data_IF_973925977540
#
_entry.id   IF_973925977540
#
_cell.length_a   1.000
_cell.length_b   1.000
_cell.length_c   1.000
_cell.angle_alpha   90.00
_cell.angle_beta   90.00
_cell.angle_gamma   90.00
#
_symmetry.space_group_name_H-M   'P 1'
#
loop_
_entity.id
_entity.type
_entity.pdbx_description
1 polymer ?
#
# COMPACT_ATOMS: atom_id res chain seq x y z
N UNK A 1 -19.12 6.29 35.98
CA UNK A 1 -18.88 5.51 37.29
C UNK A 1 -17.38 4.52 37.15
N UNK A 2 -16.72 4.53 37.95
CA UNK A 2 -15.60 4.69 38.42
C UNK A 2 -15.44 2.55 37.95
N UNK A 3 -14.78 2.18 37.34
CA UNK A 3 -14.57 0.13 38.11
C UNK A 3 -14.08 -0.20 39.07
N UNK A 4 -14.49 1.08 40.35
CA UNK A 4 -14.01 0.43 41.94
C UNK A 4 -14.89 -0.38 42.23
N UNK A 5 -14.37 -1.24 43.10
CA UNK A 5 -15.15 -1.63 44.52
C UNK A 5 -16.52 -2.81 44.06
N UNK A 6 -16.93 -3.24 43.04
CA UNK A 6 -18.35 -4.07 42.61
C UNK A 6 -17.27 -5.35 42.01
N UNK A 7 -16.62 -5.34 41.78
CA UNK A 7 -15.58 -6.83 40.82
C UNK A 7 -15.34 -7.61 41.92
N UNK A 8 -15.85 -8.61 42.11
CA UNK A 8 -15.42 -9.74 42.64
C UNK A 8 -14.40 -10.51 41.56
N UNK A 9 -13.24 -11.13 42.58
CA UNK A 9 -12.12 -11.83 41.71
C UNK A 9 -12.72 -12.76 40.53
N UNK A 10 -13.85 -12.70 40.04
CA UNK A 10 -14.19 -13.91 39.14
C UNK A 10 -14.98 -12.78 37.92
N UNK A 11 -15.62 -11.46 38.50
CA UNK A 11 -16.33 -10.27 37.61
C UNK A 11 -14.55 -9.43 36.72
N UNK A 12 -13.60 -9.63 37.97
CA UNK A 12 -12.47 -8.57 37.51
C UNK A 12 -11.65 -10.05 36.29
N UNK A 13 -11.61 -11.25 36.35
CA UNK A 13 -11.15 -12.21 35.79
C UNK A 13 -11.84 -12.13 33.93
N UNK A 14 -13.23 -12.39 34.37
CA UNK A 14 -14.27 -11.89 33.14
C UNK A 14 -14.09 -11.00 32.27
N UNK A 15 -13.75 -9.82 32.78
CA UNK A 15 -13.11 -8.58 32.18
C UNK A 15 -12.21 -8.19 31.91
N UNK A 16 -10.91 -9.23 32.04
CA UNK A 16 -9.93 -9.07 31.75
C UNK A 16 -9.49 -10.00 30.42
N UNK A 17 -10.65 -11.23 30.62
CA UNK A 17 -10.49 -12.13 29.30
C UNK A 17 -11.27 -11.59 28.27
N UNK A 18 -12.37 -11.18 28.52
CA UNK A 18 -13.19 -10.45 27.26
C UNK A 18 -12.28 -9.29 26.62
N UNK A 19 -11.50 -8.52 27.41
CA UNK A 19 -10.64 -7.39 27.14
C UNK A 19 -9.58 -7.78 25.54
N UNK A 20 -8.97 -8.83 26.59
CA UNK A 20 -8.02 -9.37 25.92
C UNK A 20 -8.65 -9.82 24.50
N UNK A 21 -9.76 -10.57 24.44
CA UNK A 21 -10.59 -11.02 23.33
C UNK A 21 -10.69 -10.23 22.40
N UNK A 22 -11.31 -9.05 23.23
CA UNK A 22 -11.74 -7.85 22.20
C UNK A 22 -10.52 -6.89 21.61
N UNK A 23 -8.86 -7.48 21.89
CA UNK A 23 -7.61 -7.09 21.20
C UNK A 23 -7.44 -8.01 20.22
N UNK A 24 -7.21 -9.16 20.79
CA UNK A 24 -6.88 -10.31 19.62
C UNK A 24 -7.90 -10.42 18.13
N UNK A 25 -9.27 -10.25 18.44
CA UNK A 25 -9.81 -10.04 17.79
C UNK A 25 -9.49 -8.35 16.32
N UNK A 26 -9.44 -7.73 17.65
CA UNK A 26 -8.90 -6.22 16.62
C UNK A 26 -7.62 -6.15 15.46
N UNK A 27 -6.46 -7.37 16.47
CA UNK A 27 -5.62 -7.00 15.91
C UNK A 27 -5.44 -7.85 14.62
N UNK A 28 -6.16 -9.18 14.39
CA UNK A 28 -6.81 -9.92 13.68
C UNK A 28 -7.52 -9.44 12.08
N UNK A 29 -8.18 -8.43 12.47
CA UNK A 29 -9.23 -7.79 11.42
C UNK A 29 -8.81 -6.62 11.06
N UNK A 30 -7.21 -6.28 11.50
CA UNK A 30 -6.63 -5.05 10.75
C UNK A 30 -5.25 -5.48 10.17
N UNK A 31 -5.27 -4.43 9.11
CA UNK A 31 -4.34 -4.46 7.93
C UNK A 31 -2.93 -3.52 7.73
N UNK A 32 -3.54 -2.15 8.63
CA UNK A 32 -2.80 -1.33 8.42
C UNK A 32 -2.40 -0.88 10.05
N UNK A 33 -0.84 -0.64 10.37
CA UNK A 33 -0.41 -0.14 11.24
C UNK A 33 -1.60 1.14 12.05
N UNK A 34 -1.75 2.22 10.80
CA UNK A 34 -2.39 3.24 11.42
C UNK A 34 -3.87 3.29 11.74
N UNK A 35 -4.67 1.92 11.34
CA UNK A 35 -5.86 1.41 11.58
C UNK A 35 -5.81 0.79 12.60
N UNK A 36 -5.02 -0.18 13.37
CA UNK A 36 -4.96 -0.66 14.31
C UNK A 36 -4.85 0.09 15.67
N UNK A 37 -3.89 1.40 15.96
CA UNK A 37 -3.48 1.84 16.18
C UNK A 37 -4.69 2.72 16.82
N UNK A 38 -5.88 3.25 15.76
CA UNK A 38 -6.54 4.52 15.89
C UNK A 38 -7.47 3.48 16.22
N UNK A 39 -8.01 1.96 16.15
CA UNK A 39 -8.97 1.09 16.99
C UNK A 39 -8.63 1.16 18.30
N UNK A 40 -7.56 0.77 18.58
CA UNK A 40 -6.62 0.51 20.28
C UNK A 40 -7.20 2.06 20.73
N UNK A 41 -7.16 3.00 20.18
CA UNK A 41 -7.24 3.96 20.85
C UNK A 41 -8.33 4.18 21.39
N UNK A 42 -9.10 4.06 20.93
CA UNK A 42 -10.83 4.10 20.78
C UNK A 42 -10.95 2.91 21.84
N UNK A 43 -11.15 1.52 21.94
CA UNK A 43 -11.32 0.88 22.70
C UNK A 43 -10.63 1.27 24.28
N UNK A 44 -9.30 1.52 23.56
CA UNK A 44 -8.64 1.89 25.66
C UNK A 44 -9.36 2.88 26.00
N UNK A 45 -9.96 4.60 25.30
CA UNK A 45 -10.65 5.29 25.99
C UNK A 45 -12.30 4.63 26.33
N UNK A 46 -12.89 3.93 25.94
CA UNK A 46 -14.04 2.77 26.41
C UNK A 46 -13.31 2.46 27.75
N UNK A 47 -12.71 1.22 27.49
CA UNK A 47 -12.68 0.27 28.50
C UNK A 47 -11.44 1.26 29.92
N UNK A 48 -11.38 2.40 29.87
CA UNK A 48 -10.74 3.01 30.87
C UNK A 48 -11.39 4.43 31.33
N UNK A 49 -12.57 4.38 30.78
CA UNK A 49 -12.97 6.06 30.73
C UNK A 49 -12.25 7.37 30.70
N UNK A 50 -11.22 7.06 29.95
CA UNK A 50 -10.16 7.92 29.51
C UNK A 50 -10.89 8.92 28.05
N UNK A 51 -10.85 10.62 28.91
CA UNK A 51 -11.08 11.58 27.61
C UNK A 51 -10.13 11.44 26.43
N UNK A 52 -8.98 10.87 26.58
CA UNK A 52 -8.36 11.14 25.51
C UNK A 52 -6.79 9.61 25.59
N UNK A 53 -6.64 9.43 24.37
CA UNK A 53 -5.52 8.26 24.38
C UNK A 53 -4.59 8.28 23.33
N UNK A 54 -3.55 8.51 23.77
CA UNK A 54 -2.69 9.05 22.89
C UNK A 54 -1.61 8.17 22.70
N UNK A 55 -1.11 7.49 21.08
CA UNK A 55 -0.36 6.42 20.68
C UNK A 55 0.68 7.32 20.31
N UNK A 56 1.87 6.57 20.25
CA UNK A 56 2.96 7.12 19.72
C UNK A 56 3.61 5.82 19.29
N UNK A 57 3.89 5.82 18.18
CA UNK A 57 5.14 5.00 17.90
C UNK A 57 6.43 5.66 17.46
N UNK A 58 7.58 5.27 17.99
CA UNK A 58 8.83 6.24 17.75
C UNK A 58 9.76 5.16 16.32
N UNK A 59 10.50 6.33 16.00
CA UNK A 59 11.63 6.03 14.71
C UNK A 59 12.20 5.06 15.47
N UNK A 60 13.31 4.68 14.48
CA UNK A 60 14.51 4.13 14.92
C UNK A 60 15.87 5.04 15.75
N UNK A 61 15.79 6.10 16.03
CA UNK A 61 16.32 6.85 16.48
C UNK A 61 15.94 7.07 18.15
N UNK A 62 14.60 6.46 18.28
CA UNK A 62 13.71 6.59 19.74
C UNK A 62 13.48 8.50 20.11
N UNK A 63 14.24 9.31 19.38
CA UNK A 63 14.27 10.63 19.61
C UNK A 63 12.84 11.30 18.60
N UNK A 64 11.78 10.70 18.46
CA UNK A 64 11.42 11.04 17.24
C UNK A 64 9.90 10.06 17.25
N UNK A 65 8.28 10.36 17.13
CA UNK A 65 7.69 9.82 16.76
C UNK A 65 7.59 9.52 15.40
N UNK A 66 7.36 8.20 14.44
CA UNK A 66 7.11 7.96 13.30
C UNK A 66 5.50 8.36 12.73
N UNK A 67 4.51 7.65 14.12
CA UNK A 67 3.02 8.35 13.96
C UNK A 67 2.79 8.64 15.34
N UNK A 68 2.02 9.24 14.70
CA UNK A 68 1.04 9.83 16.17
C UNK A 68 -0.43 9.35 16.39
N UNK A 69 -1.20 9.01 17.08
CA UNK A 69 -2.63 9.29 16.83
C UNK A 69 -3.26 9.68 18.60
N UNK A 70 -3.72 10.73 18.49
CA UNK A 70 -5.07 11.28 19.46
C UNK A 70 -6.19 10.75 18.99
N UNK A 71 -7.12 10.08 20.26
CA UNK A 71 -8.10 9.93 20.14
C UNK A 71 -9.11 10.75 21.41
N UNK A 72 -10.22 11.48 21.10
CA UNK A 72 -10.85 11.37 22.14
C UNK A 72 -12.18 11.19 21.69
N UNK A 73 -13.31 11.21 22.30
CA UNK A 73 -14.59 10.94 22.10
C UNK A 73 -15.28 11.69 20.98
N UNK A 74 -14.70 13.18 21.00
CA UNK A 74 -15.01 13.85 19.67
C UNK A 74 -14.28 14.50 18.86
N UNK A 75 -13.24 13.80 18.46
CA UNK A 75 -12.00 14.25 17.49
C UNK A 75 -11.38 12.90 17.41
N UNK A 76 -10.71 12.75 16.51
CA UNK A 76 -9.35 11.75 16.15
C UNK A 76 -8.86 12.70 15.29
N UNK A 77 -7.14 12.69 15.83
CA UNK A 77 -5.72 13.04 15.10
C UNK A 77 -4.69 12.03 14.54
N UNK A 78 -4.30 11.97 13.14
CA UNK A 78 -3.48 11.04 12.97
C UNK A 78 -2.12 11.98 12.51
N UNK A 79 -1.29 11.79 12.95
CA UNK A 79 0.06 12.44 12.31
C UNK A 79 1.20 11.55 11.57
N UNK A 80 0.99 11.39 10.70
CA UNK A 80 2.25 10.45 10.08
C UNK A 80 3.48 11.09 9.49
N UNK A 81 3.73 11.52 10.43
CA UNK A 81 5.26 12.37 10.15
C UNK A 81 6.16 12.27 11.53
N UNK A 82 7.65 12.62 11.09
CA UNK A 82 8.45 12.45 12.41
C UNK A 82 8.36 13.78 12.81
N UNK A 83 8.07 13.83 13.95
CA UNK A 83 8.00 14.76 15.09
C UNK A 83 8.49 14.57 16.23
N UNK A 84 9.16 15.46 17.09
CA UNK A 84 10.34 15.36 18.29
C UNK A 84 9.44 15.42 19.33
N UNK A 85 9.56 14.52 20.25
CA UNK A 85 9.20 14.22 21.45
C UNK A 85 9.77 15.66 22.50
N UNK A 86 8.54 15.76 23.07
CA UNK A 86 8.69 17.32 23.94
C UNK A 86 8.63 17.13 25.07
N UNK A 87 7.05 16.39 25.37
CA UNK A 87 6.74 16.50 26.30
C UNK A 87 7.43 15.71 27.74
N UNK A 88 7.52 16.00 28.88
CA UNK A 88 8.01 15.50 30.09
C UNK A 88 7.72 14.18 30.29
N UNK A 89 6.35 13.97 30.57
CA UNK A 89 6.08 12.56 31.04
C UNK A 89 6.55 11.58 29.84
N UNK A 90 6.44 11.58 28.47
CA UNK A 90 6.57 11.09 27.33
C UNK A 90 8.46 10.71 27.42
N UNK A 91 9.04 11.70 28.00
CA UNK A 91 10.57 11.21 27.95
C UNK A 91 10.99 10.60 29.02
N UNK A 92 10.19 10.82 30.26
CA UNK A 92 10.09 9.96 31.79
C UNK A 92 10.03 8.52 31.21
N UNK A 93 9.02 7.93 30.59
CA UNK A 93 8.83 6.70 30.06
C UNK A 93 9.94 6.60 29.47
N UNK A 94 10.28 6.88 27.91
CA UNK A 94 11.07 6.12 27.43
C UNK A 94 12.57 6.43 27.90
N UNK A 95 13.05 6.87 29.13
CA UNK A 95 13.87 7.05 29.98
C UNK A 95 14.25 5.41 30.67
N UNK A 96 13.07 5.69 31.57
CA UNK A 96 12.95 4.96 32.46
C UNK A 96 12.53 3.23 32.24
N UNK A 97 11.45 3.18 30.94
CA UNK A 97 11.14 2.01 30.32
C UNK A 97 10.60 1.49 31.36
N UNK A 98 9.39 2.18 31.99
CA UNK A 98 8.23 1.72 33.10
C UNK A 98 6.80 2.74 32.90
N UNK A 99 6.04 1.96 33.31
CA UNK A 99 4.70 2.81 33.44
C UNK A 99 4.94 4.07 34.63
N UNK A 100 4.14 5.38 34.07
CA UNK A 100 3.98 6.38 35.10
C UNK A 100 2.64 6.32 35.27
N UNK A 101 2.21 6.57 36.63
CA UNK A 101 1.15 7.06 36.94
C UNK A 101 1.30 8.05 38.01
N UNK A 102 0.41 9.30 37.55
CA UNK A 102 0.26 10.40 37.95
C UNK A 102 -1.36 11.07 38.11
N UNK A 103 -1.99 10.93 38.85
CA UNK A 103 -3.55 11.20 39.19
C UNK A 103 -4.53 10.60 38.21
N UNK A 104 -4.67 11.24 37.04
CA UNK A 104 -5.31 11.35 35.64
C UNK A 104 -4.83 10.86 34.77
N UNK A 105 -3.54 10.36 35.05
CA UNK A 105 -2.90 10.26 33.88
C UNK A 105 -2.00 9.08 33.94
N UNK A 106 -2.13 8.49 32.95
CA UNK A 106 -1.43 6.48 32.91
C UNK A 106 -0.55 6.90 31.70
N UNK A 107 0.17 6.74 31.61
CA UNK A 107 1.41 6.50 30.46
C UNK A 107 2.31 5.11 30.52
N UNK A 108 2.54 3.94 29.73
CA UNK A 108 3.24 3.00 29.74
C UNK A 108 3.62 3.02 28.42
N UNK A 109 4.99 2.05 28.46
CA UNK A 109 5.66 1.68 27.22
C UNK A 109 4.75 1.00 26.59
N UNK A 110 5.13 0.94 25.30
CA UNK A 110 4.86 -0.24 24.29
C UNK A 110 6.55 -1.23 24.22
N UNK A 111 6.42 -2.01 24.52
CA UNK A 111 7.56 -3.15 24.61
C UNK A 111 7.54 -4.13 23.93
N UNK A 112 8.58 -4.74 22.57
CA UNK A 112 8.71 -5.65 22.54
C UNK A 112 9.87 -6.52 23.18
N UNK A 113 10.72 -6.22 22.24
CA UNK A 113 12.47 -7.03 22.41
C UNK A 113 13.36 -5.74 23.12
N UNK A 114 12.75 -4.59 22.31
CA UNK A 114 12.97 -3.03 22.61
C UNK A 114 11.43 -1.93 22.44
N UNK A 115 11.95 -0.81 23.22
CA UNK A 115 10.56 -0.16 22.95
C UNK A 115 10.56 0.38 21.59
N UNK A 116 9.22 0.34 21.26
CA UNK A 116 8.64 0.32 19.53
C UNK A 116 7.58 1.60 20.15
N UNK A 117 7.06 2.78 21.11
CA UNK A 117 5.96 3.60 21.22
C UNK A 117 5.67 3.65 22.95
N UNK A 118 5.04 4.24 22.67
CA UNK A 118 4.46 4.58 24.36
C UNK A 118 2.51 5.04 24.25
N UNK A 119 1.72 4.60 25.57
CA UNK A 119 0.53 4.78 25.54
C UNK A 119 0.70 5.89 26.55
N UNK A 120 -0.35 7.12 26.56
CA UNK A 120 -0.76 7.57 27.59
C UNK A 120 -2.46 7.81 27.00
N UNK A 121 -3.23 7.69 28.89
CA UNK A 121 -4.54 7.92 28.92
C UNK A 121 -4.56 8.73 29.85
N UNK A 122 -5.31 9.65 29.22
CA UNK A 122 -5.96 11.10 30.13
C UNK A 122 -7.58 10.97 30.81
N UNK A 123 -7.91 10.65 31.74
CA UNK A 123 -9.08 11.65 32.41
C UNK A 123 -9.65 12.57 32.23
N UNK A 124 -10.95 13.02 32.33
CA UNK A 124 -11.39 14.31 33.17
C UNK A 124 -10.82 14.98 34.08
N UNK A 125 -10.82 15.84 34.36
CA UNK A 125 -10.08 17.24 35.23
C UNK A 125 -11.05 16.58 36.58
N UNK A 126 -12.34 16.20 36.40
CA UNK A 126 -12.95 15.60 37.96
C UNK A 126 -12.95 13.93 37.96
N UNK A 127 -12.49 13.48 36.85
CA UNK A 127 -12.08 11.98 37.12
C UNK A 127 -11.33 11.05 38.56
N UNK A 128 -11.51 9.95 38.91
CA UNK A 128 -11.08 9.61 40.11
C UNK A 128 -9.25 9.35 38.82
N UNK A 129 -8.62 9.18 40.00
CA UNK A 129 -7.21 8.69 39.42
C UNK A 129 -7.38 7.63 39.14
N UNK A 130 -6.04 7.00 38.40
CA UNK A 130 -5.62 5.96 37.72
C UNK A 130 -5.13 5.17 39.01
N UNK A 131 -5.64 3.43 39.03
CA UNK A 131 -5.35 2.70 40.34
C UNK A 131 -4.35 1.48 39.54
N UNK A 132 -4.03 0.89 40.38
CA UNK A 132 -2.64 0.41 40.89
C UNK A 132 -2.99 -1.07 39.04
N UNK A 133 -4.29 -1.62 39.61
CA UNK A 133 -5.06 -2.44 38.81
C UNK A 133 -5.17 -2.28 37.02
N UNK A 134 -5.67 -1.06 37.60
CA UNK A 134 -5.53 -0.92 35.77
C UNK A 134 -4.63 -0.08 35.27
N UNK A 135 -3.37 0.05 35.44
CA UNK A 135 -2.31 -0.08 35.00
C UNK A 135 -1.73 -1.59 34.60
N UNK A 136 -1.76 -2.33 35.72
CA UNK A 136 -1.48 -4.00 35.09
C UNK A 136 -2.71 -4.16 34.40
N UNK A 137 -3.50 -4.13 34.33
CA UNK A 137 -4.71 -4.40 33.20
C UNK A 137 -4.42 -3.94 31.68
N UNK A 138 -3.76 -2.39 31.47
CA UNK A 138 -3.81 -1.89 29.91
C UNK A 138 -2.18 -2.46 30.02
N UNK A 139 -1.63 -3.39 31.00
CA UNK A 139 -0.18 -3.06 30.65
C UNK A 139 -0.13 -4.80 29.78
N UNK A 140 -1.11 -5.62 30.21
CA UNK A 140 -1.81 -6.76 29.85
C UNK A 140 -1.90 -6.77 28.22
N UNK A 141 -2.91 -6.06 28.35
CA UNK A 141 -3.84 -5.48 27.01
C UNK A 141 -2.90 -4.88 26.00
N UNK A 142 -1.96 -3.95 26.23
CA UNK A 142 -0.93 -3.67 25.39
C UNK A 142 0.18 -4.56 25.14
N UNK A 143 0.64 -5.52 25.75
CA UNK A 143 1.54 -7.14 25.50
C UNK A 143 0.45 -7.45 24.16
N UNK A 144 -0.43 -7.62 23.82
CA UNK A 144 -1.52 -8.50 22.81
C UNK A 144 -1.19 -7.62 21.85
N UNK A 145 -1.47 -6.22 22.34
CA UNK A 145 -1.55 -4.65 20.96
C UNK A 145 0.20 -5.06 20.43
N UNK A 146 1.13 -4.75 20.92
CA UNK A 146 2.60 -4.79 20.37
C UNK A 146 2.96 -6.22 19.30
N UNK A 147 2.44 -7.22 19.61
CA UNK A 147 2.91 -8.20 18.70
C UNK A 147 2.06 -7.74 17.34
N UNK A 148 0.26 -7.71 17.37
CA UNK A 148 -0.33 -6.92 16.24
C UNK A 148 0.52 -5.94 15.82
N UNK A 149 1.41 -4.90 16.26
CA UNK A 149 1.81 -3.52 16.00
C UNK A 149 2.82 -4.13 14.66
N UNK A 150 3.81 -5.12 16.11
CA UNK A 150 4.90 -5.48 15.42
C UNK A 150 4.60 -6.08 13.80
N UNK A 151 3.94 -7.54 14.32
CA UNK A 151 3.61 -7.95 12.64
C UNK A 151 3.41 -7.33 11.71
N UNK A 152 2.45 -6.46 12.01
CA UNK A 152 2.13 -5.19 10.72
C UNK A 152 3.16 -4.75 10.48
N UNK A 153 4.02 -3.83 10.92
CA UNK A 153 4.94 -3.44 11.05
C UNK A 153 6.85 -4.22 10.23
N UNK A 154 6.49 -5.56 10.56
CA UNK A 154 7.16 -6.55 10.03
C UNK A 154 6.79 -6.83 8.03
N UNK A 155 5.57 -6.81 8.30
CA UNK A 155 4.79 -6.97 6.93
C UNK A 155 5.08 -6.15 6.14
N UNK A 156 5.19 -4.56 6.55
CA UNK A 156 4.84 -3.61 5.40
C UNK A 156 6.29 -3.59 4.98
N UNK A 157 7.30 -3.56 6.66
CA UNK A 157 8.86 -3.75 5.66
C UNK A 157 9.43 -5.00 5.05
N UNK A 158 8.73 -6.23 5.25
CA UNK A 158 8.64 -7.00 4.26
C UNK A 158 8.10 -6.89 3.22
N UNK A 159 7.58 -6.11 2.89
CA UNK A 159 6.68 -5.67 1.10
C UNK A 159 7.56 -4.73 0.78
N UNK A 160 8.16 -3.59 1.38
CA UNK A 160 9.15 -2.51 0.95
C UNK A 160 10.45 -2.90 0.25
N UNK A 161 10.82 -4.28 1.47
CA UNK A 161 12.25 -5.28 0.96
C UNK A 161 12.05 -5.72 -0.48
N UNK A 162 11.03 -6.50 -0.60
CA UNK A 162 10.66 -7.24 -1.98
C UNK A 162 10.32 -6.50 -3.00
N UNK A 163 9.57 -5.39 -3.10
CA UNK A 163 9.23 -4.47 -3.98
C UNK A 163 10.74 -3.51 -4.40
N UNK A 164 10.99 -2.93 -3.59
CA UNK A 164 12.52 -2.65 -3.85
C UNK A 164 13.25 -3.90 -4.33
N UNK A 165 13.56 -4.93 -4.60
CA UNK A 165 14.43 -6.27 -4.62
C UNK A 165 14.14 -5.90 -6.09
N UNK A 166 12.72 -6.05 -6.37
CA UNK A 166 12.24 -6.65 -7.88
C UNK A 166 12.01 -5.21 -8.67
N UNK A 167 12.27 -3.77 -8.32
CA UNK A 167 12.54 -2.52 -8.73
C UNK A 167 14.50 -2.66 -9.14
N UNK A 168 14.83 -2.96 -8.10
CA UNK A 168 16.44 -3.24 -8.61
C UNK A 168 16.53 -4.18 -9.74
N UNK A 169 16.16 -5.59 -9.63
CA UNK A 169 16.44 -6.52 -10.44
C UNK A 169 15.86 -5.87 -12.64
N UNK A 170 14.80 -5.10 -11.90
CA UNK A 170 13.74 -4.63 -13.07
C UNK A 170 15.06 -3.70 -13.84
N UNK A 171 15.66 -2.75 -13.13
CA UNK A 171 16.60 -1.55 -13.68
C UNK A 171 17.99 -2.48 -14.22
N UNK A 172 18.26 -3.80 -13.74
CA UNK A 172 19.48 -4.44 -14.18
C UNK A 172 18.73 -5.25 -15.47
N UNK A 173 17.94 -5.39 -15.72
CA UNK A 173 17.54 -5.64 -17.53
C UNK A 173 16.97 -4.51 -17.98
N UNK A 174 16.68 -3.36 -17.42
CA UNK A 174 16.24 -2.24 -18.21
C UNK A 174 17.63 -1.69 -18.77
N UNK A 175 19.07 -1.83 -18.19
CA UNK A 175 20.18 -1.60 -19.04
C UNK A 175 21.07 -2.18 -19.67
N UNK A 176 19.99 -3.26 -20.31
CA UNK A 176 20.72 -3.97 -21.36
C UNK A 176 19.66 -3.01 -23.14
N UNK A 177 18.85 -2.50 -22.33
CA UNK A 177 17.82 -2.09 -23.49
C UNK A 177 17.86 -0.73 -23.31
N UNK A 178 18.22 0.46 -24.41
CA UNK A 178 18.32 2.13 -24.32
C UNK A 178 16.49 2.46 -23.72
N UNK A 179 16.91 3.09 -22.79
CA UNK A 179 16.10 4.21 -21.67
C UNK A 179 14.86 4.70 -22.84
N UNK A 180 15.49 4.94 -24.20
CA UNK A 180 13.88 5.54 -24.80
C UNK A 180 13.10 4.21 -25.06
N UNK A 181 13.75 3.00 -24.62
CA UNK A 181 12.05 1.64 -24.72
C UNK A 181 12.09 1.40 -23.21
N UNK A 182 12.09 1.68 -22.17
CA UNK A 182 11.66 1.93 -20.99
C UNK A 182 10.24 2.91 -20.25
N UNK A 183 9.40 2.13 -19.32
CA UNK A 183 8.63 3.19 -19.77
C UNK A 183 8.76 3.99 -18.44
N UNK A 184 7.69 5.30 -19.01
CA UNK A 184 8.06 6.45 -17.81
C UNK A 184 7.85 6.40 -15.95
N UNK A 185 8.28 6.37 -15.41
CA UNK A 185 8.33 6.75 -13.90
C UNK A 185 6.86 7.19 -13.91
N UNK A 186 5.97 7.64 -14.47
CA UNK A 186 4.40 7.76 -14.32
C UNK A 186 3.83 6.41 -14.77
N UNK A 187 4.09 5.54 -15.53
CA UNK A 187 3.53 4.39 -16.10
C UNK A 187 2.90 4.02 -15.15
N UNK A 188 3.76 3.32 -13.90
CA UNK A 188 3.14 2.98 -13.00
C UNK A 188 1.98 3.67 -12.24
N UNK A 189 1.92 4.79 -11.76
CA UNK A 189 1.34 5.98 -11.08
C UNK A 189 -0.33 6.11 -11.92
N UNK A 190 -0.41 5.77 -13.25
CA UNK A 190 -1.17 5.95 -14.34
C UNK A 190 -2.28 4.81 -14.00
N UNK A 191 -1.13 3.17 -14.06
CA UNK A 191 -1.80 2.11 -13.80
C UNK A 191 -3.12 2.35 -12.40
N UNK A 192 -1.92 2.39 -11.44
CA UNK A 192 -2.83 2.37 -10.29
C UNK A 192 -4.08 3.30 -10.29
N UNK A 193 -3.63 4.77 -10.73
CA UNK A 193 -5.05 5.40 -10.40
C UNK A 193 -6.15 5.20 -11.60
N UNK A 194 -5.81 4.18 -12.42
CA UNK A 194 -7.05 3.59 -12.89
C UNK A 194 -7.68 2.93 -12.10
N UNK A 195 -7.23 1.60 -12.14
CA UNK A 195 -7.30 1.00 -11.06
C UNK A 195 -8.13 1.53 -9.61
N UNK A 196 -7.41 2.69 -9.24
CA UNK A 196 -8.38 3.09 -8.27
C UNK A 196 -9.82 3.69 -8.64
N UNK A 197 -9.59 4.18 -9.76
CA UNK A 197 -10.80 4.79 -10.20
C UNK A 197 -11.98 4.01 -10.58
N UNK A 198 -11.69 2.59 -10.76
CA UNK A 198 -12.35 1.77 -10.87
C UNK A 198 -12.55 0.58 -9.95
N UNK A 199 -12.40 1.23 -8.25
CA UNK A 199 -12.55 0.61 -7.20
C UNK A 199 -12.19 -0.53 -6.61
N UNK A 200 -10.88 -0.99 -7.76
CA UNK A 200 -10.16 -1.75 -7.22
C UNK A 200 -9.58 -2.09 -5.52
N UNK A 201 -9.80 -3.31 -5.44
CA UNK A 201 -9.05 -3.25 -3.90
C UNK A 201 -7.55 -3.67 -3.57
N UNK A 202 -6.84 -3.31 -2.53
CA UNK A 202 -5.35 -2.66 -2.34
C UNK A 202 -4.55 -4.41 -2.47
N UNK A 203 -5.10 -5.25 -2.85
CA UNK A 203 -4.61 -6.68 -3.82
C UNK A 203 -4.39 -6.50 -5.09
N UNK A 204 -5.72 -5.97 -5.13
CA UNK A 204 -5.75 -5.40 -6.78
C UNK A 204 -4.42 -4.49 -7.30
N UNK A 205 -4.72 -3.81 -6.47
CA UNK A 205 -4.00 -2.39 -6.56
C UNK A 205 -2.28 -2.76 -6.84
N UNK A 206 -1.60 -4.06 -5.45
CA UNK A 206 -0.82 -4.17 -5.98
C UNK A 206 0.04 -5.25 -6.85
N UNK A 207 -0.92 -5.57 -7.58
CA UNK A 207 -0.91 -6.46 -8.37
C UNK A 207 -0.65 -5.82 -9.34
N UNK A 208 -1.39 -5.02 -9.30
CA UNK A 208 -1.12 -3.80 -11.30
C UNK A 208 -0.06 -2.69 -11.04
N UNK A 209 0.73 -2.71 -9.77
CA UNK A 209 1.65 -2.12 -9.48
C UNK A 209 3.12 -3.20 -9.90
N UNK A 210 3.16 -4.62 -9.45
CA UNK A 210 3.99 -5.42 -9.82
C UNK A 210 3.71 -5.75 -11.40
N UNK A 211 2.90 -5.69 -11.95
CA UNK A 211 2.55 -5.84 -12.90
C UNK A 211 3.01 -4.63 -14.01
N UNK A 212 2.72 -3.42 -13.91
CA UNK A 212 3.49 -2.26 -14.37
C UNK A 212 4.87 -1.95 -14.62
N UNK A 213 5.57 -2.78 -13.52
CA UNK A 213 7.43 -2.84 -13.38
C UNK A 213 7.73 -4.10 -14.10
N UNK A 214 6.85 -5.13 -14.59
CA UNK A 214 7.29 -6.50 -14.54
C UNK A 214 7.33 -7.38 -16.15
N UNK A 215 5.73 -6.67 -16.27
CA UNK A 215 5.17 -6.98 -17.93
C UNK A 215 5.98 -6.70 -18.88
N UNK A 216 7.12 -6.40 -19.19
CA UNK A 216 9.06 -6.59 -20.13
C UNK A 216 9.33 -7.19 -19.99
N UNK A 217 9.70 -8.08 -18.40
CA UNK A 217 10.42 -8.86 -18.22
C UNK A 217 11.16 -9.84 -19.05
N UNK A 218 9.58 -10.02 -20.18
CA UNK A 218 9.76 -11.50 -20.80
C UNK A 218 11.23 -11.21 -22.11
N UNK A 219 11.11 -9.51 -22.55
CA UNK A 219 11.95 -8.84 -23.51
C UNK A 219 13.56 -9.58 -23.08
N UNK A 220 14.36 -10.12 -22.27
CA UNK A 220 15.09 -10.37 -21.79
C UNK A 220 15.90 -11.42 -22.60
N UNK A 221 14.89 -12.40 -23.34
CA UNK A 221 15.16 -13.43 -24.50
C UNK A 221 15.04 -12.64 -25.98
N UNK A 222 14.79 -11.29 -26.00
CA UNK A 222 14.59 -11.15 -27.31
C UNK A 222 16.32 -10.31 -27.77
N UNK A 223 16.71 -10.77 -29.48
CA UNK A 223 17.85 -10.33 -29.64
C UNK A 223 17.41 -8.89 -29.96
N UNK A 224 18.78 -8.19 -29.18
CA UNK A 224 18.81 -6.32 -28.82
C UNK A 224 18.90 -5.80 -30.59
N UNK A 225 19.03 -6.35 -31.68
CA UNK A 225 19.06 -6.13 -33.01
C UNK A 225 17.52 -5.98 -33.33
N UNK A 226 16.56 -6.72 -32.64
CA UNK A 226 15.09 -6.83 -32.91
C UNK A 226 14.65 -5.82 -32.37
N UNK A 227 14.87 -5.91 -30.62
CA UNK A 227 14.53 -4.48 -30.13
C UNK A 227 14.85 -3.31 -30.53
N UNK A 228 16.00 -2.73 -30.95
CA UNK A 228 16.69 -1.58 -31.18
C UNK A 228 16.36 -0.90 -32.36
N UNK A 229 15.37 -2.05 -33.41
CA UNK A 229 15.77 -2.09 -35.22
C UNK A 229 14.72 -0.28 -35.17
N UNK A 230 15.44 0.03 -35.97
CA UNK A 230 14.65 1.70 -36.29
C UNK A 230 13.51 1.30 -37.65
N UNK A 231 14.07 -0.06 -38.54
CA UNK A 231 12.64 0.03 -39.16
C UNK A 231 11.82 -0.79 -38.79
N UNK A 232 10.58 -0.80 -40.25
CA UNK A 232 9.58 -1.83 -39.79
C UNK A 232 10.30 -3.58 -39.65
N UNK A 233 9.90 -3.95 -38.56
CA UNK A 233 9.36 -5.64 -38.24
C UNK A 233 9.18 -6.41 -39.20
N UNK A 234 10.32 -7.41 -39.60
CA UNK A 234 8.86 -8.27 -40.39
C UNK A 234 8.42 -8.94 -39.59
N UNK A 235 6.96 -9.70 -40.29
CA UNK A 235 6.50 -10.88 -39.21
C UNK A 235 7.24 -11.87 -38.60
N UNK A 236 8.66 -12.19 -38.93
CA UNK A 236 9.00 -13.59 -38.19
C UNK A 236 9.78 -12.72 -36.91
N UNK A 237 10.17 -11.33 -37.09
CA UNK A 237 11.18 -10.55 -36.09
C UNK A 237 9.61 -10.20 -35.16
N UNK A 238 8.79 -9.81 -35.64
CA UNK A 238 7.34 -9.02 -34.63
C UNK A 238 6.82 -10.41 -34.04
N UNK A 239 6.37 -11.63 -34.62
CA UNK A 239 6.53 -12.39 -33.82
C UNK A 239 7.75 -13.40 -32.67
N UNK A 240 8.67 -12.94 -32.63
CA UNK A 240 9.70 -13.09 -31.84
C UNK A 240 9.11 -12.34 -30.52
N UNK A 241 8.75 -11.02 -30.83
CA UNK A 241 8.93 -9.99 -29.51
C UNK A 241 7.08 -10.57 -29.01
N UNK A 242 6.30 -10.86 -30.16
CA UNK A 242 5.33 -10.94 -29.07
C UNK A 242 4.86 -12.33 -28.36
N UNK A 243 6.04 -13.30 -27.97
CA UNK A 243 6.67 -14.11 -27.00
C UNK A 243 6.50 -13.94 -25.70
N UNK A 244 7.50 -12.56 -25.58
CA UNK A 244 7.47 -11.70 -24.72
C UNK A 244 6.29 -11.39 -22.67
N UNK A 245 5.00 -11.58 -23.13
CA UNK A 245 4.40 -11.93 -21.94
C UNK A 245 4.14 -13.25 -21.43
N UNK A 246 4.24 -14.34 -22.73
CA UNK A 246 4.15 -15.69 -21.98
C UNK A 246 5.55 -16.00 -21.47
N UNK A 247 6.85 -15.50 -21.79
CA UNK A 247 8.01 -15.61 -21.02
C UNK A 247 8.20 -14.64 -20.23
N UNK A 248 8.03 -13.76 -19.88
CA UNK A 248 8.33 -13.10 -18.49
C UNK A 248 6.87 -13.56 -17.77
N UNK A 249 5.56 -14.73 -17.98
CA UNK A 249 4.89 -15.06 -16.84
C UNK A 249 5.74 -15.85 -16.44
N UNK A 250 6.81 -16.66 -17.55
CA UNK A 250 7.22 -18.03 -17.36
C UNK A 250 8.44 -17.84 -16.50
N UNK A 251 9.49 -16.85 -16.34
CA UNK A 251 10.18 -16.47 -15.37
C UNK A 251 9.52 -16.19 -13.78
N UNK A 252 8.13 -15.54 -14.12
CA UNK A 252 7.94 -14.75 -12.65
C UNK A 252 7.65 -15.72 -11.78
N UNK A 253 6.75 -17.18 -12.90
CA UNK A 253 6.04 -17.70 -11.72
C UNK A 253 6.27 -18.60 -10.76
N UNK A 254 7.51 -18.36 -10.57
CA UNK A 254 8.21 -18.83 -9.07
C UNK A 254 8.65 -18.24 -7.85
N UNK A 255 7.82 -16.71 -8.11
CA UNK A 255 7.74 -16.17 -6.99
C UNK A 255 6.47 -15.76 -6.58
N UNK A 256 5.80 -16.70 -5.45
CA UNK A 256 4.75 -16.46 -5.25
C UNK A 256 3.98 -15.23 -4.79
N UNK A 257 4.47 -14.09 -4.01
CA UNK A 257 4.30 -13.21 -4.20
C UNK A 257 3.22 -12.50 -5.85
N UNK A 258 4.14 -12.53 -6.84
CA UNK A 258 3.84 -12.19 -8.05
C UNK A 258 2.69 -13.12 -8.90
N UNK A 259 2.18 -14.30 -7.78
CA UNK A 259 1.04 -14.84 -8.64
C UNK A 259 -0.04 -14.66 -9.10
N UNK A 260 -0.37 -13.06 -8.40
CA UNK A 260 -1.79 -12.11 -9.00
C UNK A 260 -1.78 -11.88 -10.22
N UNK A 261 -0.49 -10.80 -10.38
CA UNK A 261 0.23 -10.00 -11.05
C UNK A 261 0.45 -11.24 -12.51
N UNK A 262 0.67 -12.37 -12.25
CA UNK A 262 1.35 -13.38 -13.90
C UNK A 262 -0.37 -13.17 -14.86
N UNK A 263 -1.47 -13.23 -14.48
CA UNK A 263 -2.11 -13.11 -15.67
C UNK A 263 -2.11 -11.69 -16.21
N UNK A 264 -1.63 -11.15 -15.40
CA UNK A 264 -1.98 -9.15 -15.80
C UNK A 264 -0.68 -9.50 -16.88
N UNK A 265 0.54 -9.56 -16.47
CA UNK A 265 1.65 -9.94 -17.11
C UNK A 265 1.63 -10.23 -18.83
N UNK A 266 0.47 -11.87 -18.64
CA UNK A 266 0.59 -12.47 -19.46
C UNK A 266 -0.59 -11.76 -20.90
N UNK A 267 -1.35 -11.18 -20.26
CA UNK A 267 -2.44 -10.84 -21.20
C UNK A 267 -2.55 -9.72 -21.21
N UNK A 268 -1.42 -8.36 -21.01
CA UNK A 268 -1.42 -7.24 -21.13
C UNK A 268 -1.37 -6.52 -23.01
N UNK A 269 -1.24 -7.47 -23.88
CA UNK A 269 -1.05 -7.63 -24.95
C UNK A 269 -2.53 -7.86 -25.95
N UNK A 270 -3.57 -8.53 -25.16
CA UNK A 270 -4.44 -8.82 -25.75
C UNK A 270 -5.50 -7.56 -25.71
N UNK A 271 -6.68 -7.69 -27.08
CA UNK A 271 -7.32 -6.73 -27.30
C UNK A 271 -8.84 -6.95 -27.16
N UNK A 272 -9.64 -6.09 -26.59
CA UNK A 272 -11.13 -6.20 -26.07
C UNK A 272 -11.87 -7.49 -27.56
N UNK A 273 -11.63 -6.99 -28.39
CA UNK A 273 -12.21 -7.70 -30.02
C UNK A 273 -11.56 -9.32 -30.10
N UNK A 274 -10.67 -9.24 -29.33
CA UNK A 274 -9.59 -10.67 -29.36
C UNK A 274 -8.63 -11.27 -30.29
N UNK A 275 -8.29 -9.89 -31.16
CA UNK A 275 -7.49 -9.81 -32.33
C UNK A 275 -6.01 -9.30 -31.37
N UNK A 276 -6.24 -9.57 -30.02
CA UNK A 276 -4.54 -9.44 -29.25
C UNK A 276 -3.77 -10.72 -29.27
N UNK A 277 -2.90 -10.99 -28.10
CA UNK A 277 -2.20 -11.80 -27.93
C UNK A 277 -1.54 -12.18 -26.30
N UNK A 278 -1.17 -13.42 -26.24
CA UNK A 278 -1.32 -14.42 -26.88
C UNK A 278 -2.24 -15.47 -26.96
N UNK A 279 -3.52 -15.18 -26.16
CA UNK A 279 -4.39 -16.31 -26.08
C UNK A 279 -5.47 -15.77 -26.77
N UNK A 280 -5.69 -14.90 -27.40
CA UNK A 280 -6.78 -14.24 -28.57
C UNK A 280 -8.03 -13.72 -27.50
N UNK A 281 -7.97 -13.44 -26.17
CA UNK A 281 -9.22 -13.46 -25.36
C UNK A 281 -9.96 -12.51 -25.88
N UNK A 282 -11.30 -12.33 -25.52
CA UNK A 282 -12.38 -11.37 -25.71
C UNK A 282 -13.06 -11.32 -24.51
N UNK A 283 -12.93 -9.87 -24.57
CA UNK A 283 -13.51 -9.05 -22.86
C UNK A 283 -13.41 -9.15 -21.79
N UNK A 284 -14.41 -9.37 -21.15
CA UNK A 284 -14.08 -9.88 -19.34
C UNK A 284 -13.02 -11.27 -19.56
N UNK A 285 -13.02 -12.31 -20.82
CA UNK A 285 -12.20 -12.92 -20.43
C UNK A 285 -11.05 -12.71 -20.38
N UNK A 286 -9.98 -11.76 -20.52
CA UNK A 286 -9.28 -10.85 -20.78
C UNK A 286 -9.29 -10.41 -19.26
N UNK A 287 -8.27 -10.95 -17.99
CA UNK A 287 -7.93 -10.09 -17.02
C UNK A 287 -8.23 -8.95 -16.47
N UNK A 288 -8.68 -8.28 -15.91
CA UNK A 288 -9.10 -6.20 -15.41
C UNK A 288 -7.77 -5.75 -15.54
N UNK A 289 -7.08 -6.36 -14.85
CA UNK A 289 -5.50 -5.80 -14.72
C UNK A 289 -5.06 -5.78 -15.87
N UNK A 290 -4.88 -6.61 -16.84
CA UNK A 290 -4.99 -6.88 -18.02
C UNK A 290 -5.24 -5.59 -19.49
N UNK A 291 -6.41 -5.58 -19.12
CA UNK A 291 -7.30 -4.34 -20.05
C UNK A 291 -6.87 -2.93 -19.30
N UNK A 292 -6.50 -3.01 -17.92
CA UNK A 292 -5.75 -1.74 -17.87
C UNK A 292 -4.42 -1.55 -17.89
N UNK A 293 -3.80 -2.04 -17.74
CA UNK A 293 -2.13 -2.24 -18.64
C UNK A 293 -2.33 -1.97 -20.54
N UNK A 294 -3.35 -2.45 -21.11
CA UNK A 294 -3.42 -2.44 -22.43
C UNK A 294 -3.41 -0.61 -22.50
N UNK A 295 -4.85 -0.32 -21.80
CA UNK A 295 -5.01 1.33 -22.15
C UNK A 295 -3.40 2.28 -21.73
N UNK A 296 -3.17 2.39 -20.30
CA UNK A 296 -1.94 2.68 -20.11
C UNK A 296 -0.78 2.27 -20.68
N UNK A 297 -0.52 1.44 -21.33
CA UNK A 297 1.09 1.17 -22.51
C UNK A 297 0.38 2.24 -23.44
N UNK A 298 -0.91 1.58 -24.31
CA UNK A 298 -1.01 2.64 -25.57
C UNK A 298 -0.68 4.12 -25.26
N UNK A 299 -1.49 4.28 -24.00
CA UNK A 299 -1.41 6.34 -23.89
C UNK A 299 0.17 6.33 -23.99
N UNK A 300 0.76 5.73 -22.92
CA UNK A 300 2.29 5.98 -22.43
C UNK A 300 3.21 6.38 -24.07
N UNK A 301 2.91 5.13 -24.83
CA UNK A 301 3.91 4.62 -26.17
C UNK A 301 3.33 5.68 -27.19
N UNK A 302 1.97 6.62 -26.94
CA UNK A 302 1.88 7.14 -27.90
C UNK A 302 2.32 9.06 -27.41
N UNK A 303 2.10 9.27 -26.13
CA UNK A 303 2.70 10.25 -25.63
C UNK A 303 4.20 10.53 -25.20
N UNK A 304 5.28 9.65 -25.22
CA UNK A 304 5.98 9.72 -24.93
C UNK A 304 6.72 8.97 -26.30
N UNK A 305 6.21 8.62 -27.01
CA UNK A 305 7.11 8.32 -28.61
C UNK A 305 7.67 7.04 -28.31
N UNK A 306 8.08 6.14 -29.57
CA UNK A 306 8.59 4.80 -29.74
C UNK A 306 10.02 5.17 -30.78
N UNK A 307 11.09 4.54 -30.99
CA UNK A 307 12.11 5.14 -31.76
C UNK A 307 11.56 5.05 -33.18
N UNK A 308 10.60 3.68 -33.54
CA UNK A 308 10.44 4.01 -35.17
C UNK A 308 8.54 4.36 -34.95
N UNK A 309 8.39 5.79 -33.92
CA UNK A 309 6.86 6.14 -33.81
C UNK A 309 6.84 7.48 -33.40
N UNK A 310 6.68 8.77 -33.73
CA UNK A 310 6.55 9.54 -33.07
C UNK A 310 5.91 9.98 -32.56
N UNK A 311 6.30 11.36 -30.89
CA UNK A 311 5.14 11.56 -30.31
C UNK A 311 3.89 12.02 -30.71
N UNK A 312 2.93 11.93 -30.25
CA UNK A 312 1.63 12.33 -29.41
C UNK A 312 1.30 13.63 -28.30
N UNK A 313 0.61 14.59 -29.36
CA UNK A 313 0.20 15.43 -27.88
C UNK A 313 -0.61 14.71 -27.22
N UNK A 314 -0.98 14.82 -25.77
CA UNK A 314 -1.47 14.37 -24.73
C UNK A 314 -3.11 14.46 -25.44
N UNK A 315 -3.78 15.39 -25.94
CA UNK A 315 -4.98 15.78 -26.66
C UNK A 315 -5.35 14.33 -27.64
N UNK A 316 -4.50 13.96 -28.52
CA UNK A 316 -4.48 13.68 -29.79
C UNK A 316 -4.39 11.97 -29.21
N UNK A 317 -3.49 11.67 -27.92
CA UNK A 317 -3.65 10.14 -27.52
C UNK A 317 -4.41 10.31 -26.78
N UNK A 318 -5.12 10.69 -25.99
CA UNK A 318 -6.37 10.75 -25.54
C UNK A 318 -8.00 10.32 -26.38
N UNK A 319 -7.92 11.41 -27.30
CA UNK A 319 -9.28 10.98 -28.49
C UNK A 319 -8.62 9.67 -29.27
N UNK A 320 -7.54 9.06 -29.49
CA UNK A 320 -7.18 7.46 -30.10
C UNK A 320 -7.60 6.61 -29.45
N UNK A 321 -6.80 6.91 -27.81
CA UNK A 321 -7.50 5.71 -27.11
C UNK A 321 -9.21 5.35 -26.81
N UNK A 322 -9.83 6.68 -26.89
CA UNK A 322 -11.51 6.86 -27.01
C UNK A 322 -11.73 6.72 -28.25
N UNK A 323 -11.26 6.85 -29.82
CA UNK A 323 -11.74 5.94 -31.00
C UNK A 323 -11.55 4.62 -30.58
N UNK A 324 -10.29 4.22 -29.93
CA UNK A 324 -10.40 2.69 -30.26
C UNK A 324 -11.43 1.49 -29.37
N UNK A 325 -12.12 2.34 -28.36
CA UNK A 325 -13.09 1.56 -27.09
C UNK A 325 -13.90 0.75 -28.19
N UNK A 326 -14.61 -0.02 -27.37
CA UNK A 326 -14.79 -1.41 -27.76
C UNK A 326 -14.11 -2.06 -28.76
N UNK A 327 -12.99 -1.85 -29.02
CA UNK A 327 -12.25 -2.75 -30.29
C UNK A 327 -10.64 -2.92 -29.55
N UNK A 328 -10.11 -2.19 -29.36
CA UNK A 328 -8.95 -2.86 -28.91
C UNK A 328 -8.64 -2.56 -27.53
N UNK A 329 -9.23 -1.43 -26.78
CA UNK A 329 -9.50 -1.23 -25.56
C UNK A 329 -11.32 -1.71 -24.45
N UNK A 330 -11.10 -1.76 -23.62
CA UNK A 330 -12.43 -2.07 -22.94
C UNK A 330 -12.97 -0.86 -22.45
N UNK A 331 -14.29 -0.86 -22.92
CA UNK A 331 -15.02 0.64 -22.99
C UNK A 331 -15.18 1.23 -21.27
N UNK A 332 -15.27 0.21 -20.39
CA UNK A 332 -15.24 0.80 -19.11
C UNK A 332 -14.13 1.25 -18.20
N UNK A 333 -12.69 0.57 -19.06
CA UNK A 333 -11.70 1.62 -18.69
C UNK A 333 -11.47 2.56 -19.38
N UNK A 334 -11.56 2.81 -20.72
CA UNK A 334 -11.10 3.69 -21.11
C UNK A 334 -12.39 4.95 -20.42
N UNK A 335 -13.43 4.86 -20.66
CA UNK A 335 -14.14 5.94 -19.27
C UNK A 335 -13.69 6.60 -17.65
N UNK A 336 -12.82 5.46 -17.43
CA UNK A 336 -12.16 5.58 -15.91
C UNK A 336 -10.74 6.30 -16.15
N UNK A 337 -10.19 5.78 -17.29
CA UNK A 337 -8.89 6.64 -18.08
C UNK A 337 -9.48 8.07 -18.13
N UNK A 338 -10.65 8.17 -18.95
CA UNK A 338 -11.17 9.43 -19.62
C UNK A 338 -10.91 10.10 -18.47
N UNK A 339 -11.90 10.16 -17.26
CA UNK A 339 -12.03 10.78 -16.09
C UNK A 339 -11.13 11.24 -15.34
N UNK A 340 -9.70 10.58 -15.42
CA UNK A 340 -8.77 10.64 -14.96
C UNK A 340 -7.78 11.65 -15.78
N UNK A 341 -7.93 11.14 -17.11
CA UNK A 341 -7.19 12.40 -18.22
C UNK A 341 -8.01 13.73 -17.78
N UNK A 342 -8.79 14.12 -17.59
CA UNK A 342 -9.60 15.60 -17.18
C UNK A 342 -8.48 15.91 -16.34
N UNK A 343 -8.32 15.31 -15.28
CA UNK A 343 -6.94 15.82 -14.81
C UNK A 343 -5.28 16.06 -14.50
N UNK A 344 -5.17 15.05 -15.86
CA UNK A 344 -3.72 15.28 -16.02
C UNK A 344 -3.58 16.63 -16.98
N UNK A 345 -4.56 16.89 -17.77
CA UNK A 345 -4.42 18.08 -18.17
C UNK A 345 -4.36 19.45 -17.17
N UNK A 346 -5.04 19.70 -16.08
CA UNK A 346 -4.92 20.61 -15.20
C UNK A 346 -3.48 20.62 -14.22
N UNK A 347 -2.71 19.50 -14.01
CA UNK A 347 -2.08 19.26 -13.08
C UNK A 347 -1.09 18.81 -13.89
N UNK A 348 0.05 19.36 -14.14
CA UNK A 348 1.26 19.49 -15.15
C UNK A 348 2.35 17.41 -14.16
N UNK A 349 0.93 17.06 -14.58
CA UNK A 349 1.38 14.83 -14.09
C UNK A 349 2.34 14.50 -14.80
N UNK A 350 2.78 14.96 -15.68
CA UNK A 350 3.45 14.39 -17.33
C UNK A 350 4.73 15.43 -17.67
N UNK A 351 4.73 16.98 -16.65
CA UNK A 351 6.28 17.41 -16.92
C UNK A 351 7.24 16.58 -16.13
N UNK A 352 8.16 16.46 -17.15
CA UNK A 352 9.53 15.88 -16.54
C UNK A 352 10.35 17.33 -15.24
N UNK A 353 10.57 16.47 -14.47
CA UNK A 353 11.15 17.22 -13.20
C UNK A 353 12.39 17.02 -13.88
#
# INVERSE_FOLDING_TARGET
MSIKSYLTPTKRYKFLTSSIHSIYRLVNSTYEVKDLISRLSRLLCQLFNAKFCLIYLLDHTKKYSSLKCLVSPRKKYIIDKRTKITNVMEKKILRTLSSVRKGALLGVPLMSDDIIGIIILKRGKHAPGFERFEQELLMSIIEQAVIGIKNLQLYDEQQKIVFGSIKSLVTLLDTRVPQEYTHSPYFSRLVTAIGHQMHLDEKQIESLKYASLLHDTGKVDIPIEILTKRTKLTTKEYNIIKRHPLKGAQILRHLQILRPAIPIIMHHHEKYDGTGYPSRLKKEQIPLGARIMAVADAFEAMVYGRPYRERMDIASAIKEIKRKSGTQFDPKVVDAFLRIAKNIHTKNYLKKS
#
